data_IF_549486174069
#
_entry.id   IF_549486174069
#
_cell.length_a   1.000
_cell.length_b   1.000
_cell.length_c   1.000
_cell.angle_alpha   90.00
_cell.angle_beta   90.00
_cell.angle_gamma   90.00
#
_symmetry.space_group_name_H-M   'P 1'
#
loop_
_entity.id
_entity.type
_entity.pdbx_description
1 polymer ?
#
# COMPACT_ATOMS: atom_id res chain seq x y z
N UNK A 1 38.16 12.39 -21.14
CA UNK A 1 36.46 12.35 -21.36
C UNK A 1 35.71 10.89 -20.88
N UNK A 2 36.07 9.78 -21.36
CA UNK A 2 35.85 8.75 -21.18
C UNK A 2 34.97 8.35 -19.91
N UNK A 3 35.83 8.45 -18.50
CA UNK A 3 35.85 8.46 -17.14
C UNK A 3 34.09 9.05 -16.84
N UNK A 4 33.47 10.01 -17.52
CA UNK A 4 33.20 10.28 -17.15
C UNK A 4 31.37 9.88 -17.25
N UNK A 5 31.61 9.26 -18.27
CA UNK A 5 30.18 8.72 -18.62
C UNK A 5 30.12 7.71 -17.88
N UNK A 6 30.89 6.77 -17.61
CA UNK A 6 30.56 5.94 -16.96
C UNK A 6 30.09 6.26 -15.18
N UNK A 7 30.87 7.07 -14.68
CA UNK A 7 30.29 7.78 -13.41
C UNK A 7 28.78 7.87 -13.45
N UNK A 8 28.79 8.45 -14.41
CA UNK A 8 27.06 9.07 -14.64
C UNK A 8 25.85 8.28 -15.19
N UNK A 9 26.08 6.82 -15.54
CA UNK A 9 25.54 5.80 -15.48
C UNK A 9 25.41 5.13 -14.44
N UNK A 10 26.41 4.89 -13.58
CA UNK A 10 26.24 3.99 -12.16
C UNK A 10 25.20 4.93 -11.52
N UNK A 11 25.13 6.39 -11.47
CA UNK A 11 24.19 7.22 -10.68
C UNK A 11 22.51 6.51 -11.22
N UNK A 12 22.68 6.39 -12.05
CA UNK A 12 21.02 6.32 -12.73
C UNK A 12 20.78 4.45 -12.30
N UNK A 13 21.21 3.76 -12.34
CA UNK A 13 20.75 2.54 -11.60
C UNK A 13 20.76 2.75 -10.26
N UNK A 14 21.39 3.52 -9.33
CA UNK A 14 20.96 3.50 -7.79
C UNK A 14 20.15 4.39 -7.74
N UNK A 15 19.20 5.04 -8.74
CA UNK A 15 18.02 5.29 -8.59
C UNK A 15 16.47 4.36 -8.81
N UNK A 16 17.22 3.37 -8.16
CA UNK A 16 15.85 2.29 -7.74
C UNK A 16 14.69 3.40 -6.71
N UNK A 17 14.26 4.21 -6.99
CA UNK A 17 12.93 4.54 -6.08
C UNK A 17 12.13 3.48 -5.67
N UNK A 18 12.29 2.66 -5.08
CA UNK A 18 10.81 1.50 -4.85
C UNK A 18 9.49 3.03 -4.25
N UNK A 19 8.89 3.08 -5.43
CA UNK A 19 7.84 3.77 -4.96
C UNK A 19 7.02 3.45 -3.70
N UNK A 20 7.33 3.49 -2.35
CA UNK A 20 5.98 2.98 -1.52
C UNK A 20 4.74 3.22 -1.90
N UNK A 21 3.55 2.08 -1.85
CA UNK A 21 2.04 2.99 -1.76
C UNK A 21 1.58 3.81 -0.70
N UNK A 22 2.45 3.32 0.27
CA UNK A 22 1.70 4.14 1.54
C UNK A 22 2.87 4.01 2.98
N UNK A 23 3.37 5.49 3.21
CA UNK A 23 4.11 5.58 4.31
C UNK A 23 3.24 4.93 5.45
N UNK A 24 3.56 4.14 5.99
CA UNK A 24 3.68 3.81 7.21
C UNK A 24 4.16 4.58 8.05
N UNK A 25 4.96 5.83 8.34
CA UNK A 25 5.45 6.66 9.02
C UNK A 25 4.20 7.56 9.65
N UNK A 26 4.19 7.15 11.05
CA UNK A 26 2.83 8.06 11.37
C UNK A 26 1.35 7.39 11.65
N UNK A 27 1.12 6.72 10.91
CA UNK A 27 -0.16 5.82 10.90
C UNK A 27 -0.20 5.85 12.67
N UNK A 28 -1.79 5.97 13.08
CA UNK A 28 -2.46 5.87 14.09
C UNK A 28 -3.22 4.61 14.43
N UNK A 29 -3.79 4.50 12.94
CA UNK A 29 -5.00 3.34 13.34
C UNK A 29 -5.40 3.51 11.70
N UNK A 30 -6.07 2.35 11.45
CA UNK A 30 -6.56 1.73 10.12
C UNK A 30 -8.13 1.10 10.64
N UNK A 31 -9.42 1.63 9.96
CA UNK A 31 -10.46 1.48 10.65
C UNK A 31 -11.22 0.77 9.28
N UNK A 32 -11.98 -0.26 9.39
CA UNK A 32 -12.38 -1.08 8.10
C UNK A 32 -14.26 -0.91 8.22
N UNK A 33 -14.42 -0.55 6.96
CA UNK A 33 -15.49 -0.19 7.29
C UNK A 33 -16.58 -1.23 5.86
N UNK A 34 -17.94 -1.52 6.20
CA UNK A 34 -18.64 -2.59 4.74
C UNK A 34 -18.92 -1.27 3.90
N UNK A 35 -19.65 -2.03 3.01
CA UNK A 35 -20.82 -1.27 1.98
C UNK A 35 -21.86 -0.37 2.14
N UNK A 36 -22.13 -1.03 3.93
CA UNK A 36 -23.31 0.03 4.63
C UNK A 36 -22.55 0.95 5.03
N UNK A 37 -21.35 1.41 5.48
CA UNK A 37 -20.66 2.20 5.84
C UNK A 37 -20.67 1.76 7.49
N UNK A 38 -20.66 0.91 8.26
CA UNK A 38 -20.36 -0.01 9.37
C UNK A 38 -19.60 -0.11 9.62
N UNK A 39 -18.57 0.06 11.20
CA UNK A 39 -17.19 -0.24 11.01
C UNK A 39 -17.07 -1.53 11.67
N UNK A 40 -16.76 -2.53 10.78
CA UNK A 40 -15.95 -3.95 11.56
C UNK A 40 -14.99 -4.37 11.72
N UNK A 41 -14.23 -3.14 11.76
CA UNK A 41 -12.66 -3.26 12.31
C UNK A 41 -11.82 -2.29 12.40
N UNK A 42 -10.99 -2.31 13.51
CA UNK A 42 -9.95 -1.50 14.08
C UNK A 42 -8.71 -1.94 14.24
N UNK A 43 -7.55 -1.38 13.16
CA UNK A 43 -6.08 -1.88 13.86
C UNK A 43 -5.04 -1.10 14.02
N UNK A 44 -5.36 -0.93 15.70
CA UNK A 44 -4.42 0.49 16.33
C UNK A 44 -3.08 -0.37 17.23
N UNK A 45 -2.72 -1.51 16.75
CA UNK A 45 -1.36 -2.32 17.20
C UNK A 45 -0.57 -1.98 16.08
N UNK A 46 0.69 -1.40 16.39
CA UNK A 46 2.04 -0.96 15.39
C UNK A 46 2.49 -2.03 14.76
N UNK A 47 2.63 -3.50 15.04
CA UNK A 47 2.87 -4.62 14.89
C UNK A 47 1.37 -4.81 13.28
N UNK A 48 0.67 -5.08 13.28
CA UNK A 48 -0.68 -5.26 12.57
C UNK A 48 -0.54 -4.48 11.71
N UNK A 49 -0.08 -3.32 12.19
CA UNK A 49 -0.65 -1.94 10.93
C UNK A 49 0.40 -2.39 9.81
N UNK A 50 2.15 -2.14 10.63
CA UNK A 50 3.42 -2.45 10.16
C UNK A 50 3.20 -3.90 8.58
N UNK A 51 2.87 -4.96 9.23
CA UNK A 51 2.11 -6.20 8.29
C UNK A 51 1.08 -5.55 7.08
N UNK A 52 0.24 -5.11 8.11
CA UNK A 52 -0.66 -4.58 6.61
C UNK A 52 -0.06 -3.87 5.73
N UNK A 53 0.68 -2.70 5.86
CA UNK A 53 1.26 -1.81 5.14
C UNK A 53 2.35 -2.38 4.36
N UNK A 54 2.98 -3.10 4.96
CA UNK A 54 4.11 -4.62 4.22
C UNK A 54 3.75 -5.12 3.04
N UNK A 55 2.06 -5.58 3.30
CA UNK A 55 1.29 -5.83 2.53
C UNK A 55 1.33 -5.22 1.42
N UNK A 56 0.65 -4.09 1.64
CA UNK A 56 0.87 -3.19 0.49
C UNK A 56 1.91 -2.28 -0.56
N UNK A 57 2.33 -2.44 0.29
CA UNK A 57 4.04 -2.06 -0.44
C UNK A 57 4.60 -2.94 -1.56
N UNK A 58 4.32 -4.55 -1.21
CA UNK A 58 4.32 -5.37 -1.92
C UNK A 58 3.57 -5.76 -3.35
N UNK A 59 2.23 -4.86 -3.16
CA UNK A 59 1.31 -5.37 -4.14
C UNK A 59 2.06 -4.63 -5.57
N UNK A 60 1.61 -5.45 -6.48
CA UNK A 60 1.91 -4.69 -8.11
C UNK A 60 0.67 -3.73 -8.93
N UNK A 61 1.02 -2.82 -9.40
CA UNK A 61 0.06 -2.10 -10.08
C UNK A 61 -0.42 -2.64 -11.13
N UNK A 62 -1.73 -2.75 -11.40
CA UNK A 62 -2.98 -3.69 -12.46
C UNK A 62 -4.10 -2.76 -12.53
N UNK A 63 -4.25 -2.50 -14.16
CA UNK A 63 -5.18 -1.77 -14.52
C UNK A 63 -7.00 -2.84 -14.68
N UNK A 64 -7.37 -2.59 -13.95
CA UNK A 64 -8.44 -3.31 -13.93
C UNK A 64 -9.73 -2.75 -13.44
N UNK A 65 -11.23 -3.63 -13.42
CA UNK A 65 -12.37 -3.18 -13.35
C UNK A 65 -12.36 -3.42 -11.96
N UNK A 66 -12.50 -2.38 -11.12
CA UNK A 66 -12.41 -2.14 -9.56
C UNK A 66 -14.48 -1.85 -9.29
N UNK A 67 -14.55 -2.55 -8.14
CA UNK A 67 -15.40 -2.76 -7.27
C UNK A 67 -15.26 -2.96 -5.99
N UNK A 68 -15.26 -1.91 -5.13
CA UNK A 68 -15.01 -2.22 -3.52
C UNK A 68 -16.07 -2.96 -2.69
N UNK A 69 -15.81 -3.56 -2.07
CA UNK A 69 -16.49 -4.43 -0.96
C UNK A 69 -15.98 -3.90 0.64
N UNK A 70 -15.19 -3.36 0.44
CA UNK A 70 -14.50 -2.68 1.92
C UNK A 70 -13.68 -1.16 1.78
N UNK A 71 -14.18 -0.49 2.72
CA UNK A 71 -13.37 1.49 2.56
C UNK A 71 -12.27 0.75 4.33
N UNK A 72 -10.82 1.38 4.02
CA UNK A 72 -10.39 1.27 4.58
C UNK A 72 -9.71 2.57 4.83
N UNK A 73 -9.75 3.30 6.03
CA UNK A 73 -9.71 4.52 6.50
C UNK A 73 -8.20 4.70 7.37
N UNK A 74 -7.31 4.88 6.78
CA UNK A 74 -5.95 4.95 7.48
C UNK A 74 -5.63 6.50 8.32
N UNK A 75 -5.89 6.85 9.20
CA UNK A 75 -5.42 8.13 10.16
C UNK A 75 -4.17 8.01 10.63
N UNK A 76 -3.93 9.77 10.47
CA UNK A 76 -2.12 9.87 10.92
C UNK A 76 -2.00 10.82 11.68
N UNK A 77 -0.93 10.58 12.64
CA UNK A 77 -0.81 11.26 14.07
C UNK A 77 -0.70 12.92 13.54
N UNK A 78 -0.78 13.35 12.45
CA UNK A 78 -0.75 14.50 11.75
C UNK A 78 -2.13 14.85 11.65
N UNK A 79 -3.18 14.31 12.12
CA UNK A 79 -4.59 14.39 11.47
C UNK A 79 -5.11 14.45 10.14
N UNK A 80 -4.07 14.04 8.87
CA UNK A 80 -4.41 13.32 7.67
C UNK A 80 -5.05 12.22 8.18
N UNK A 81 -6.05 11.68 6.71
CA UNK A 81 -6.47 10.85 6.42
C UNK A 81 -6.50 10.24 4.84
N UNK A 82 -6.17 9.00 4.74
CA UNK A 82 -6.27 8.34 3.96
C UNK A 82 -7.04 6.88 3.74
N UNK A 83 -7.93 7.35 2.23
CA UNK A 83 -8.34 6.14 1.87
C UNK A 83 -8.59 5.31 1.06
N UNK A 84 -8.05 4.30 0.94
CA UNK A 84 -7.96 3.01 0.73
C UNK A 84 -9.14 1.93 0.35
N UNK A 85 -9.69 1.48 -1.06
CA UNK A 85 -10.95 0.94 -1.54
C UNK A 85 -10.11 -0.80 -1.52
N UNK A 86 -10.74 -1.74 -0.62
CA UNK A 86 -10.56 -3.18 -0.84
C UNK A 86 -11.45 -3.77 -1.80
N UNK A 87 -11.02 -5.19 -2.67
CA UNK A 87 -12.05 -6.23 -2.94
C UNK A 87 -10.89 -7.53 -2.83
N UNK A 88 -11.01 -7.80 -2.03
CA UNK A 88 -10.08 -9.86 -2.01
C UNK A 88 -8.93 -9.07 -1.81
N UNK A 89 -7.95 -9.34 -2.96
CA UNK A 89 -6.43 -9.38 -2.65
C UNK A 89 -5.95 -7.71 -3.57
N UNK A 90 -7.38 -7.38 -4.04
CA UNK A 90 -7.26 -5.98 -4.89
C UNK A 90 -7.37 -5.09 -4.25
N UNK A 91 -6.97 -3.68 -4.43
CA UNK A 91 -7.27 -2.37 -3.70
C UNK A 91 -7.02 -1.32 -4.76
N UNK A 92 -7.66 0.26 -4.61
CA UNK A 92 -7.82 1.03 -5.04
C UNK A 92 -7.22 2.10 -4.02
N UNK A 93 -6.37 2.88 -4.67
CA UNK A 93 -5.51 4.24 -3.65
C UNK A 93 -4.76 5.50 -4.71
N UNK A 94 -5.47 6.36 -3.89
CA UNK A 94 -5.27 7.55 -4.92
C UNK A 94 -5.84 7.35 -6.55
N UNK A 95 -6.34 7.24 -7.03
CA UNK A 95 -7.01 6.31 -8.31
C UNK A 95 -6.71 5.47 -9.18
N UNK A 96 -5.69 5.07 -8.39
CA UNK A 96 -4.77 3.77 -8.82
C UNK A 96 -5.15 2.49 -8.33
N UNK A 97 -4.67 1.21 -9.45
CA UNK A 97 -5.45 -0.12 -8.57
C UNK A 97 -4.26 -0.93 -8.89
N UNK A 98 -4.15 -1.47 -7.16
CA UNK A 98 -3.36 -2.85 -7.42
C UNK A 98 -3.98 -4.14 -7.24
N UNK A 99 -2.68 -5.50 -7.21
CA UNK A 99 -3.33 -6.46 -6.76
C UNK A 99 -1.78 -6.93 -6.05
N UNK A 100 -1.96 -7.48 -4.41
CA UNK A 100 -1.34 -7.91 -3.36
C UNK A 100 -0.78 -9.48 -3.70
N UNK A 101 0.33 -9.35 -3.67
CA UNK A 101 1.33 -10.53 -3.94
C UNK A 101 0.67 -11.79 -3.14
N UNK A 102 -0.18 -12.67 -3.96
CA UNK A 102 -0.45 -13.82 -2.55
C UNK A 102 0.77 -14.50 -3.01
N UNK A 103 1.12 -14.52 -1.02
CA UNK A 103 1.88 -15.59 -0.85
C UNK A 103 1.52 -16.68 -0.78
N UNK A 104 2.73 -17.69 -1.61
CA UNK A 104 2.50 -19.11 -2.06
C UNK A 104 2.96 -20.00 -1.04
N UNK A 105 2.42 -19.22 0.24
CA UNK A 105 3.08 -20.21 1.89
C UNK A 105 1.63 -20.24 2.49
N UNK A 106 0.12 -20.45 2.24
CA UNK A 106 -0.99 -21.05 2.84
C UNK A 106 -1.56 -21.74 1.96
N UNK A 107 -0.71 -23.25 1.53
CA UNK A 107 -1.10 -24.24 1.06
C UNK A 107 -0.43 -25.33 2.08
N UNK A 108 -0.75 -25.63 3.54
CA UNK A 108 -0.95 -26.75 3.70
C UNK A 108 -1.31 -26.15 5.76
#
# INVERSE_FOLDING_TARGET
MRKVGLVLMICLFLLSCNDMIIDESGIESLEVFNNNKEKISVLNNNFEISNFVKKLNGAERKVIKFYPTYTIKISYQNGNEKILFSNGNNFKIDGLTYQMKQNVVDQE
#
